data_IF_407587134551
#
_entry.id   IF_407587134551
#
_cell.length_a   1.000
_cell.length_b   1.000
_cell.length_c   1.000
_cell.angle_alpha   90.00
_cell.angle_beta   90.00
_cell.angle_gamma   90.00
#
_symmetry.space_group_name_H-M   'P 1'
#
loop_
_entity.id
_entity.type
_entity.pdbx_description
1 polymer ?
#
# COMPACT_ATOMS: atom_id res chain seq x y z
N UNK A 1 17.63 -11.77 -21.13
CA UNK A 1 17.67 -11.81 -19.62
C UNK A 1 16.92 -10.46 -18.80
N UNK A 2 15.64 -10.19 -18.73
CA UNK A 2 15.07 -9.77 -18.21
C UNK A 2 15.18 -9.54 -16.52
N UNK A 3 16.15 -9.08 -15.52
CA UNK A 3 15.98 -8.41 -14.16
C UNK A 3 15.77 -7.05 -14.56
N UNK A 4 14.90 -6.52 -14.79
CA UNK A 4 14.42 -4.77 -14.72
C UNK A 4 14.03 -5.22 -13.01
N UNK A 5 15.14 -4.51 -12.23
CA UNK A 5 14.70 -4.56 -10.87
C UNK A 5 13.59 -5.12 -10.04
N UNK A 6 14.27 -6.06 -8.97
CA UNK A 6 12.83 -6.67 -8.10
C UNK A 6 12.72 -5.84 -6.97
N UNK A 7 11.73 -5.78 -5.97
CA UNK A 7 11.29 -5.09 -5.13
C UNK A 7 10.80 -6.31 -3.70
N UNK A 8 11.20 -6.76 -2.89
CA UNK A 8 10.29 -7.57 -2.28
C UNK A 8 9.64 -6.97 -0.77
N UNK A 9 8.86 -7.05 -0.68
CA UNK A 9 7.77 -6.75 0.22
C UNK A 9 7.11 -7.30 1.06
N UNK A 10 7.53 -7.45 2.76
CA UNK A 10 7.08 -8.49 3.65
C UNK A 10 5.48 -8.03 3.91
N UNK A 11 4.44 -8.18 2.84
CA UNK A 11 3.10 -6.88 3.06
C UNK A 11 2.31 -7.82 4.54
N UNK A 12 2.15 -9.22 4.52
CA UNK A 12 1.39 -9.70 5.15
C UNK A 12 1.95 -10.09 6.45
N UNK A 13 3.12 -9.84 7.01
CA UNK A 13 3.91 -9.38 8.18
C UNK A 13 3.70 -7.90 8.48
N UNK A 14 3.51 -6.66 7.29
CA UNK A 14 3.01 -5.73 7.60
C UNK A 14 1.62 -5.35 7.96
N UNK A 15 0.52 -6.42 7.46
CA UNK A 15 -0.93 -5.94 7.88
C UNK A 15 -1.09 -6.50 9.18
N UNK A 16 -0.54 -7.99 9.48
CA UNK A 16 -0.07 -8.47 10.82
C UNK A 16 0.00 -7.49 12.28
N UNK A 17 0.77 -6.48 11.95
CA UNK A 17 1.05 -6.08 12.75
C UNK A 17 0.39 -4.29 13.08
N UNK A 18 -0.72 -4.59 11.75
CA UNK A 18 -1.68 -3.39 11.95
C UNK A 18 -2.70 -3.79 12.58
N UNK A 19 -3.05 -5.26 12.84
CA UNK A 19 -3.94 -6.19 13.42
C UNK A 19 -4.77 -7.08 12.40
N UNK A 20 -4.53 -7.14 11.54
CA UNK A 20 -5.75 -7.91 10.57
C UNK A 20 -5.12 -8.33 9.20
N UNK A 21 -4.99 -9.41 8.51
CA UNK A 21 -4.64 -10.01 7.25
C UNK A 21 -5.20 -8.98 6.25
N UNK A 22 -6.38 -8.63 6.68
CA UNK A 22 -7.14 -8.11 5.33
C UNK A 22 -6.50 -7.19 4.72
N UNK A 23 -5.76 -6.03 5.53
CA UNK A 23 -4.90 -5.06 5.26
C UNK A 23 -3.45 -5.60 3.67
N UNK A 24 -3.68 -6.29 3.77
CA UNK A 24 -2.36 -7.11 2.91
C UNK A 24 -2.66 -6.61 1.36
N UNK A 25 -3.59 -6.44 1.16
CA UNK A 25 -3.84 -5.74 -0.27
C UNK A 25 -3.87 -3.94 0.05
N UNK A 26 -4.17 -3.47 0.55
CA UNK A 26 -3.87 -1.97 0.14
C UNK A 26 -2.50 -1.70 0.65
N UNK A 27 -1.96 -2.77 1.61
CA UNK A 27 -0.18 -2.15 1.92
C UNK A 27 0.19 -2.66 0.36
N UNK A 28 -0.31 -3.97 -0.03
CA UNK A 28 0.78 -4.19 -1.74
C UNK A 28 0.52 -3.20 -2.70
N UNK A 29 -0.85 -2.06 -2.54
CA UNK A 29 -1.63 -1.28 -3.11
C UNK A 29 -0.65 -0.03 -3.08
N UNK A 30 0.31 0.21 -2.04
CA UNK A 30 0.87 1.40 -1.40
C UNK A 30 1.98 0.84 -2.05
N UNK A 31 2.39 0.13 -1.40
CA UNK A 31 3.96 -0.74 -1.90
C UNK A 31 4.15 -0.48 -3.56
N UNK A 32 3.03 -0.63 -4.68
CA UNK A 32 2.76 -0.38 -5.82
C UNK A 32 3.65 1.29 -6.36
N UNK A 33 2.53 2.31 -5.55
CA UNK A 33 2.35 3.16 -5.62
C UNK A 33 3.87 3.94 -5.47
N UNK A 34 4.64 3.59 -4.53
CA UNK A 34 5.22 4.04 -3.62
C UNK A 34 6.92 3.68 -4.71
N UNK A 35 6.45 2.48 -5.42
CA UNK A 35 7.73 2.00 -6.28
C UNK A 35 8.22 2.75 -7.41
N UNK A 36 6.97 3.73 -7.76
CA UNK A 36 6.88 4.76 -8.57
C UNK A 36 7.67 4.32 -10.23
N UNK A 37 6.49 3.32 -10.21
CA UNK A 37 6.79 1.91 -11.84
C UNK A 37 5.37 2.45 -12.33
N UNK A 38 4.38 3.14 -11.66
CA UNK A 38 3.19 3.15 -12.67
C UNK A 38 2.70 4.03 -12.57
N UNK A 39 2.42 5.03 -13.82
CA UNK A 39 1.99 6.70 -13.43
C UNK A 39 0.48 6.58 -12.80
N UNK A 40 0.69 6.57 -11.35
CA UNK A 40 -0.19 6.72 -10.06
C UNK A 40 -0.15 7.27 -9.09
N UNK A 41 -0.82 8.19 -8.57
CA UNK A 41 -0.55 9.34 -7.27
C UNK A 41 -1.18 8.65 -6.21
N UNK A 42 -0.42 8.92 -4.87
CA UNK A 42 -1.22 8.68 -3.94
C UNK A 42 -2.55 9.10 -3.41
N UNK A 43 -2.33 10.33 -3.67
CA UNK A 43 -3.61 11.01 -3.39
C UNK A 43 -5.03 10.70 -3.78
N UNK A 44 -4.66 9.94 -5.71
CA UNK A 44 -5.54 9.81 -6.29
C UNK A 44 -6.51 8.60 -5.60
N UNK A 45 -5.16 7.75 -5.34
CA UNK A 45 -5.51 6.42 -4.95
C UNK A 45 -6.67 6.67 -3.87
N UNK A 46 -6.27 7.58 -2.57
CA UNK A 46 -7.07 7.74 -1.32
C UNK A 46 -8.40 8.39 -1.41
N UNK A 47 -8.50 8.85 -2.94
CA UNK A 47 -9.67 9.25 -3.03
C UNK A 47 -10.56 8.40 -3.45
N UNK A 48 -10.44 7.29 -3.87
CA UNK A 48 -10.72 6.12 -4.42
C UNK A 48 -11.14 5.26 -3.49
N UNK A 49 -10.43 4.97 -2.34
CA UNK A 49 -10.53 4.54 -1.10
C UNK A 49 -11.81 5.14 -0.22
N UNK A 50 -12.23 6.12 -0.76
CA UNK A 50 -12.94 6.95 0.32
C UNK A 50 -14.27 6.79 -0.66
N UNK A 51 -14.50 6.79 -2.18
CA UNK A 51 -15.64 5.85 -2.82
C UNK A 51 -16.05 4.89 -1.73
N UNK A 52 -15.12 3.59 -1.85
CA UNK A 52 -15.61 2.41 -1.36
C UNK A 52 -15.82 2.04 -0.01
N UNK A 53 -15.00 2.98 1.28
CA UNK A 53 -14.65 2.63 2.97
C UNK A 53 -15.23 4.14 3.06
N UNK A 54 -15.94 4.34 4.62
CA UNK A 54 -16.53 5.20 4.91
C UNK A 54 -15.84 5.32 6.32
N UNK A 55 -16.01 6.12 7.24
CA UNK A 55 -15.52 6.32 8.56
C UNK A 55 -14.07 5.49 9.21
N UNK A 56 -14.21 4.42 10.04
CA UNK A 56 -12.84 3.97 11.05
C UNK A 56 -12.38 3.30 9.80
N UNK A 57 -13.06 2.43 9.00
CA UNK A 57 -12.42 1.52 7.94
C UNK A 57 -11.49 2.40 7.01
N UNK A 58 -12.61 3.25 6.18
CA UNK A 58 -11.56 4.36 5.57
C UNK A 58 -10.08 4.79 6.21
N UNK A 59 -9.99 5.44 7.30
CA UNK A 59 -8.96 5.58 8.21
C UNK A 59 -7.62 4.51 8.50
N UNK A 60 -8.40 2.78 8.50
CA UNK A 60 -7.49 1.90 8.64
C UNK A 60 -7.00 1.31 7.18
N UNK A 61 -7.77 1.90 6.38
CA UNK A 61 -7.60 1.54 4.56
C UNK A 61 -6.34 2.37 4.62
N UNK A 62 -6.15 3.85 5.05
CA UNK A 62 -5.22 5.14 4.92
C UNK A 62 -3.57 4.66 5.39
N UNK A 63 -4.31 4.36 6.51
CA UNK A 63 -2.73 3.56 7.29
C UNK A 63 -2.17 2.36 6.57
N UNK A 64 -2.62 1.52 6.33
CA UNK A 64 -2.51 0.37 5.14
C UNK A 64 -1.89 1.14 4.10
N UNK A 65 -2.48 1.37 2.77
CA UNK A 65 -1.77 2.42 1.57
C UNK A 65 -0.29 2.98 1.88
N UNK A 66 -0.13 3.73 2.97
CA UNK A 66 0.97 4.81 3.85
C UNK A 66 1.82 3.68 4.16
N UNK A 67 1.50 2.59 5.01
CA UNK A 67 2.36 1.35 5.62
C UNK A 67 2.79 0.43 4.27
N UNK A 68 2.48 0.78 3.09
CA UNK A 68 2.95 0.23 1.62
C UNK A 68 3.73 1.09 0.90
N UNK A 69 3.46 1.61 1.04
CA UNK A 69 4.43 3.17 0.47
C UNK A 69 5.62 3.44 0.78
N UNK A 70 5.31 3.55 2.25
CA UNK A 70 7.01 3.64 2.84
C UNK A 70 7.74 2.45 3.06
N UNK A 71 7.26 0.95 2.95
CA UNK A 71 8.07 0.54 2.80
C UNK A 71 9.01 -0.21 1.88
N UNK A 72 9.18 0.57 0.82
CA UNK A 72 9.70 0.44 -0.94
C UNK A 72 10.04 1.89 -1.32
N UNK A 73 9.98 2.80 -0.03
CA UNK A 73 11.09 4.39 -0.35
C UNK A 73 11.74 4.38 0.41
N UNK A 74 12.20 3.05 1.68
CA UNK A 74 13.74 2.71 2.11
C UNK A 74 14.58 2.07 1.50
N UNK A 75 16.03 2.67 1.30
CA UNK A 75 16.79 2.73 0.10
C UNK A 75 17.46 1.24 0.74
#
# INVERSE_FOLDING_TARGET
KYSAKSTLVHATDAALKLGDPIYTNIIMLGALLGADVVPLDRDAMVEVLADRFKGPALERNKVALDRGFDLVQQP
#
